data_IF_484977091769
#
_entry.id   IF_484977091769
#
_cell.length_a   1.000
_cell.length_b   1.000
_cell.length_c   1.000
_cell.angle_alpha   90.00
_cell.angle_beta   90.00
_cell.angle_gamma   90.00
#
_symmetry.space_group_name_H-M   'P 1'
#
loop_
_entity.id
_entity.type
_entity.pdbx_description
1 polymer ?
#
# COMPACT_ATOMS: atom_id res chain seq x y z
N UNK A 1 7.79 -3.51 -1.87
CA UNK A 1 7.21 -4.13 -3.16
C UNK A 1 5.83 -3.43 -3.73
N UNK A 2 5.29 -3.35 -4.51
CA UNK A 2 4.07 -3.43 -5.14
C UNK A 2 2.71 -4.54 -5.04
N UNK A 3 2.08 -4.32 -4.87
CA UNK A 3 0.61 -5.45 -4.08
C UNK A 3 0.00 -5.72 -5.45
N UNK A 4 0.15 -6.96 -5.68
CA UNK A 4 -0.77 -7.44 -7.00
C UNK A 4 -1.47 -8.50 -6.55
N UNK A 5 -2.87 -8.29 -6.95
CA UNK A 5 -4.07 -9.26 -7.64
C UNK A 5 -3.79 -10.38 -8.65
N UNK A 6 -3.80 -11.74 -7.83
CA UNK A 6 -4.14 -12.13 -9.16
C UNK A 6 -5.12 -13.39 -8.65
N UNK A 7 -5.63 -13.77 -9.74
CA UNK A 7 -7.39 -14.43 -9.95
C UNK A 7 -6.99 -15.63 -10.86
N UNK A 8 -7.23 -16.76 -9.83
CA UNK A 8 -6.92 -18.14 -10.50
C UNK A 8 -4.96 -18.38 -11.02
N UNK A 9 -4.85 -19.14 -12.06
CA UNK A 9 -3.81 -19.08 -12.43
C UNK A 9 -3.04 -17.79 -13.54
N UNK A 10 -3.53 -16.46 -13.10
CA UNK A 10 -2.84 -15.98 -13.34
C UNK A 10 -3.48 -15.12 -14.59
N UNK A 11 -4.63 -15.79 -14.69
CA UNK A 11 -5.55 -15.51 -15.65
C UNK A 11 -6.17 -13.91 -16.10
N UNK A 12 -6.13 -13.20 -14.55
CA UNK A 12 -6.16 -11.96 -14.31
C UNK A 12 -4.97 -11.09 -13.42
N UNK A 13 -4.26 -10.61 -13.65
CA UNK A 13 -3.46 -9.95 -12.70
C UNK A 13 -3.30 -8.33 -12.82
N UNK A 14 -3.55 -7.54 -12.09
CA UNK A 14 -3.32 -6.28 -12.02
C UNK A 14 -2.32 -5.98 -10.52
N UNK A 15 -2.66 -4.51 -10.49
CA UNK A 15 -1.58 -3.53 -9.46
C UNK A 15 -2.51 -2.97 -8.60
N UNK A 16 -2.84 -3.53 -7.20
CA UNK A 16 -3.45 -3.29 -6.05
C UNK A 16 -2.81 -1.77 -5.56
N UNK A 17 -1.51 -2.28 -5.25
CA UNK A 17 -0.86 -0.23 -4.98
C UNK A 17 0.85 -0.82 -5.36
N UNK A 18 0.76 0.92 -6.01
CA UNK A 18 2.28 1.12 -5.89
C UNK A 18 3.02 1.58 -4.76
N UNK A 19 2.02 2.48 -4.15
CA UNK A 19 2.67 3.34 -2.52
C UNK A 19 3.29 2.12 -1.43
N UNK A 20 1.85 1.21 -0.76
CA UNK A 20 1.49 0.81 -0.03
C UNK A 20 1.58 -0.49 0.28
N UNK A 21 2.62 -1.16 0.85
CA UNK A 21 2.63 -2.53 0.86
C UNK A 21 1.78 -3.58 1.64
N UNK A 22 2.25 -4.67 2.02
CA UNK A 22 0.84 -5.56 2.55
C UNK A 22 0.91 -5.13 4.10
N UNK A 23 2.11 -5.07 4.36
CA UNK A 23 2.05 -4.59 6.08
C UNK A 23 1.14 -3.19 6.46
N UNK A 24 1.50 -2.09 5.47
CA UNK A 24 -0.03 -1.26 5.43
C UNK A 24 -1.03 -1.52 5.42
N UNK A 25 -1.29 -2.04 4.83
CA UNK A 25 -2.86 -2.81 4.91
C UNK A 25 -3.38 -3.09 5.83
N UNK A 26 -2.72 -4.43 6.52
CA UNK A 26 -2.45 -4.77 7.82
C UNK A 26 -2.83 -4.02 8.90
N UNK A 27 -1.73 -2.66 8.96
CA UNK A 27 -1.69 -1.71 9.86
C UNK A 27 -2.72 -0.67 9.85
N UNK A 28 -3.53 -0.85 8.93
CA UNK A 28 -4.74 0.16 8.57
C UNK A 28 -6.43 -0.96 9.22
N UNK A 29 -5.73 -2.10 9.23
CA UNK A 29 -6.93 -3.18 9.70
C UNK A 29 -6.73 -3.32 11.27
N UNK A 30 -5.71 -3.26 11.95
CA UNK A 30 -5.58 -3.51 13.18
C UNK A 30 -6.22 -2.32 13.59
N UNK A 31 -5.96 -0.91 12.92
CA UNK A 31 -6.83 -0.02 13.53
C UNK A 31 -8.40 0.43 13.25
N UNK A 32 -8.66 -0.23 12.12
CA UNK A 32 -10.09 -0.20 11.98
C UNK A 32 -10.56 -0.76 13.10
N UNK A 33 -10.26 -2.09 13.44
CA UNK A 33 -10.62 -3.19 14.46
C UNK A 33 -10.35 -2.35 15.70
N UNK A 34 -9.41 -1.60 16.20
CA UNK A 34 -8.68 -0.86 17.19
C UNK A 34 -9.63 0.09 17.60
N UNK A 35 -9.85 1.29 16.70
CA UNK A 35 -10.38 2.59 16.49
C UNK A 35 -11.88 2.71 16.05
N UNK A 36 -12.50 1.92 15.26
CA UNK A 36 -13.74 1.89 14.61
C UNK A 36 -14.66 0.56 14.91
N UNK A 37 -13.88 -0.96 15.39
CA UNK A 37 -14.07 -1.59 16.10
C UNK A 37 -15.00 -2.34 15.40
N UNK A 38 -14.67 -2.47 13.89
CA UNK A 38 -15.10 -3.66 12.32
C UNK A 38 -13.82 -4.38 12.23
N UNK A 39 -14.43 -5.79 11.88
CA UNK A 39 -13.34 -6.58 11.59
C UNK A 39 -13.39 -6.80 10.18
N UNK A 40 -12.15 -7.21 9.57
CA UNK A 40 -12.17 -7.80 7.59
C UNK A 40 -10.87 -8.81 7.89
N UNK A 41 -11.87 -10.09 8.88
CA UNK A 41 -11.04 -11.33 8.44
C UNK A 41 -10.17 -11.81 6.86
N UNK A 42 -11.12 -11.62 5.95
CA UNK A 42 -10.55 -12.16 4.68
C UNK A 42 -9.78 -11.20 4.16
N UNK A 43 -10.09 -9.77 4.17
CA UNK A 43 -9.21 -8.78 3.94
C UNK A 43 -7.63 -9.18 4.09
N UNK A 44 -7.66 -9.04 6.01
CA UNK A 44 -6.38 -9.80 6.58
C UNK A 44 -5.77 -11.22 6.10
N UNK A 45 -6.66 -12.25 6.23
CA UNK A 45 -6.40 -13.38 5.34
C UNK A 45 -5.06 -13.00 4.29
N UNK A 46 -5.88 -12.81 3.01
CA UNK A 46 -5.73 -12.32 2.20
C UNK A 46 -4.17 -11.44 1.98
N UNK A 47 -3.82 -10.12 2.98
CA UNK A 47 -2.85 -9.55 2.63
C UNK A 47 -1.62 -9.98 3.39
N UNK A 48 -1.94 -11.58 4.17
CA UNK A 48 -0.92 -12.06 4.85
C UNK A 48 -0.25 -13.56 3.34
N UNK A 49 -0.62 -13.28 2.17
CA UNK A 49 -0.37 -14.08 1.29
C UNK A 49 -1.59 -15.17 1.10
N UNK A 50 -2.51 -15.68 1.23
CA UNK A 50 -3.83 -16.58 1.76
C UNK A 50 -4.70 -16.34 0.60
N UNK A 51 -5.04 -17.84 -0.07
CA UNK A 51 -6.35 -17.53 -0.78
C UNK A 51 -7.56 -17.22 0.01
N UNK A 52 -8.30 -16.76 -0.63
CA UNK A 52 -9.54 -16.58 0.07
C UNK A 52 -10.69 -16.59 -1.28
N UNK A 53 -11.86 -16.70 -0.70
CA UNK A 53 -13.22 -16.89 -1.74
C UNK A 53 -13.06 -15.50 -2.14
N UNK A 54 -13.84 -15.27 -3.37
CA UNK A 54 -13.99 -14.25 -3.87
C UNK A 54 -15.39 -13.69 -3.42
N UNK A 55 -16.41 -14.22 -3.38
CA UNK A 55 -17.75 -13.74 -2.72
C UNK A 55 -17.78 -12.66 -0.67
N UNK A 56 -16.94 -13.87 -0.01
CA UNK A 56 -16.44 -13.08 1.15
C UNK A 56 -15.59 -11.68 0.82
N UNK A 57 -14.61 -11.73 0.10
CA UNK A 57 -13.53 -10.49 0.24
C UNK A 57 -14.72 -9.41 -0.80
N UNK A 58 -15.08 -9.81 -1.57
CA UNK A 58 -16.28 -8.92 -2.36
C UNK A 58 -17.02 -7.43 -1.50
N UNK A 59 -17.28 -8.55 -0.56
CA UNK A 59 -18.37 -7.75 0.95
C UNK A 59 -17.49 -7.36 1.69
N UNK A 60 -16.54 -7.54 2.09
CA UNK A 60 -14.97 -6.78 3.19
C UNK A 60 -15.22 -6.11 2.20
N UNK A 61 -14.33 -5.97 1.10
CA UNK A 61 -14.04 -4.58 0.54
C UNK A 61 -14.60 -3.67 -0.08
N UNK A 62 -16.11 -4.02 0.23
CA UNK A 62 -16.87 -2.79 -0.44
C UNK A 62 -17.22 -2.17 1.02
N UNK A 63 -17.44 -3.28 2.18
CA UNK A 63 -17.87 -2.27 3.29
C UNK A 63 -16.43 -1.92 3.85
N UNK A 64 -15.44 -2.32 3.64
CA UNK A 64 -14.55 -1.32 4.38
C UNK A 64 -13.84 0.15 3.46
N UNK A 65 -14.35 0.06 2.14
CA UNK A 65 -14.73 1.46 1.33
C UNK A 65 -15.73 2.16 1.81
N UNK A 66 -16.78 1.65 2.43
CA UNK A 66 -18.16 2.72 2.70
C UNK A 66 -17.62 3.14 4.20
N UNK A 67 -16.84 2.42 5.23
CA UNK A 67 -16.77 2.55 6.44
C UNK A 67 -15.47 3.84 6.53
N UNK A 68 -14.39 3.50 5.34
CA UNK A 68 -13.19 4.47 5.37
C UNK A 68 -13.99 5.49 4.59
N UNK A 69 -15.31 5.51 3.91
CA UNK A 69 -15.56 6.53 3.26
C UNK A 69 -16.55 7.82 4.20
N UNK A 70 -16.97 6.92 5.17
CA UNK A 70 -17.89 7.28 6.18
C UNK A 70 -16.89 7.98 7.25
N UNK A 71 -16.17 7.22 7.90
CA UNK A 71 -15.22 7.71 9.34
C UNK A 71 -13.65 7.40 9.04
N UNK A 72 -13.14 7.36 7.78
CA UNK A 72 -11.48 7.21 7.63
C UNK A 72 -10.76 8.75 8.13
N UNK A 73 -11.89 9.32 8.32
CA UNK A 73 -11.19 11.14 8.46
C UNK A 73 -10.37 10.82 10.18
N UNK A 74 -11.62 9.60 10.66
CA UNK A 74 -11.22 9.19 12.59
C UNK A 74 -9.54 8.47 12.59
N UNK A 75 -9.30 7.84 11.57
CA UNK A 75 -7.66 7.11 11.23
C UNK A 75 -6.87 8.22 10.89
N UNK A 76 -5.36 7.92 11.85
CA UNK A 76 -4.61 8.45 11.22
C UNK A 76 -4.23 8.59 9.88
N UNK A 77 -3.41 9.80 9.41
CA UNK A 77 -3.30 9.88 8.02
C UNK A 77 -2.31 8.60 7.28
N UNK A 78 -2.18 8.29 6.15
CA UNK A 78 -1.25 7.88 5.58
C UNK A 78 -0.12 8.26 4.85
N UNK A 79 1.44 7.74 5.67
CA UNK A 79 2.42 8.48 5.07
C UNK A 79 3.29 8.17 4.12
N UNK A 80 3.61 8.60 3.00
CA UNK A 80 4.32 8.28 2.12
C UNK A 80 5.47 8.99 1.28
N UNK A 81 6.82 8.47 0.76
CA UNK A 81 7.52 9.30 0.17
C UNK A 81 8.06 9.29 -0.94
N UNK A 82 7.75 10.31 -1.77
CA UNK A 82 8.54 10.55 -3.52
C UNK A 82 10.16 11.22 -3.33
N UNK A 83 11.22 10.38 -4.29
CA UNK A 83 12.03 11.10 -4.57
C UNK A 83 11.87 12.35 -5.94
N UNK A 84 12.34 13.51 -5.09
CA UNK A 84 12.14 14.57 -5.88
C UNK A 84 13.36 14.31 -7.32
N UNK A 85 12.23 14.46 -8.26
CA UNK A 85 13.95 14.56 -9.65
C UNK A 85 14.78 15.59 -9.84
N UNK A 86 15.89 15.04 -10.26
CA UNK A 86 17.17 16.52 -10.39
C UNK A 86 16.84 16.91 -11.34
N UNK A 87 15.72 16.36 -12.50
CA UNK A 87 15.66 17.05 -13.63
C UNK A 87 14.13 16.55 -14.25
N UNK A 88 13.87 16.73 -15.65
CA UNK A 88 12.55 16.41 -16.20
C UNK A 88 12.39 15.81 -16.85
N UNK A 89 14.02 14.56 -16.83
CA UNK A 89 13.36 13.02 -17.16
C UNK A 89 13.50 12.15 -16.00
N UNK A 90 13.74 12.56 -14.75
CA UNK A 90 13.51 11.77 -13.52
C UNK A 90 12.49 12.02 -13.10
N UNK A 91 11.36 12.66 -13.82
CA UNK A 91 10.10 12.60 -13.33
C UNK A 91 8.61 11.18 -13.35
N UNK A 92 9.73 10.25 -13.74
CA UNK A 92 8.84 8.92 -14.21
C UNK A 92 8.58 8.91 -12.42
N UNK A 93 9.73 9.05 -11.22
CA UNK A 93 9.47 8.29 -9.70
C UNK A 93 8.43 9.14 -9.01
N UNK A 94 7.89 10.22 -9.54
CA UNK A 94 6.37 11.00 -9.72
C UNK A 94 5.23 10.46 -10.17
N UNK A 95 5.36 10.00 -11.24
CA UNK A 95 4.20 9.45 -11.84
C UNK A 95 4.09 7.96 -10.99
N UNK A 96 4.77 7.27 -10.35
CA UNK A 96 4.83 5.90 -9.53
C UNK A 96 3.93 5.92 -8.61
N UNK A 97 4.06 7.32 -8.03
CA UNK A 97 3.20 7.59 -6.81
C UNK A 97 3.87 7.39 -5.26
N UNK A 98 5.56 7.36 -5.43
CA UNK A 98 6.14 6.51 -4.42
C UNK A 98 5.97 6.00 -3.73
N UNK A 99 6.83 5.91 -2.24
CA UNK A 99 6.58 4.94 -1.55
C UNK A 99 6.49 4.59 -0.47
N UNK A 100 5.68 4.17 0.59
CA UNK A 100 4.83 3.93 1.90
C UNK A 100 6.47 3.67 2.89
N UNK A 101 7.38 3.14 2.37
CA UNK A 101 8.50 2.72 2.91
C UNK A 101 9.68 2.45 1.54
N UNK A 102 11.10 2.94 2.41
CA UNK A 102 12.32 3.21 1.16
C UNK A 102 13.74 2.84 1.92
N UNK A 103 14.61 1.91 1.58
CA UNK A 103 16.08 2.49 1.71
C UNK A 103 17.02 2.85 1.00
N UNK A 104 17.70 3.86 0.93
CA UNK A 104 18.33 4.67 0.49
C UNK A 104 20.26 4.56 0.61
N UNK A 105 20.43 3.90 0.44
CA UNK A 105 22.09 3.60 0.43
C UNK A 105 22.72 5.03 -0.27
N UNK A 106 23.35 5.78 0.53
CA UNK A 106 24.43 6.94 0.50
C UNK A 106 25.80 6.39 0.92
N UNK A 107 26.97 6.54 -0.04
CA UNK A 107 28.11 6.45 0.50
C UNK A 107 28.45 5.32 1.85
N UNK A 108 28.21 4.10 1.99
CA UNK A 108 28.51 3.34 2.34
C UNK A 108 27.12 3.40 3.51
N UNK A 109 26.26 4.41 3.76
CA UNK A 109 25.41 4.46 4.71
C UNK A 109 23.98 3.90 4.36
N UNK A 110 22.99 3.51 4.95
CA UNK A 110 21.70 3.41 4.42
C UNK A 110 21.06 3.89 5.67
N UNK A 111 19.70 4.84 4.50
CA UNK A 111 18.86 5.73 5.07
C UNK A 111 17.55 5.14 5.55
N UNK A 112 16.59 4.81 5.92
CA UNK A 112 15.29 4.31 6.11
C UNK A 112 14.72 4.91 6.08
N UNK A 113 13.54 5.51 5.26
CA UNK A 113 12.36 5.91 5.44
C UNK A 113 11.17 5.16 5.62
N UNK A 114 10.54 5.12 6.50
CA UNK A 114 9.09 3.94 7.05
C UNK A 114 7.92 5.67 7.28
N UNK A 115 7.02 5.03 6.47
CA UNK A 115 6.00 5.49 6.91
C UNK A 115 4.50 4.40 6.88
N UNK A 116 3.50 4.77 6.39
CA UNK A 116 2.07 4.14 6.81
C UNK A 116 1.00 4.87 7.28
N UNK A 117 0.32 4.25 8.48
CA UNK A 117 -0.51 4.88 8.70
C UNK A 117 -0.40 5.83 10.57
N UNK A 118 -0.20 6.71 10.47
CA UNK A 118 0.29 6.98 11.86
C UNK A 118 1.53 7.85 12.03
N UNK A 119 2.46 7.94 11.44
CA UNK A 119 3.73 8.20 11.79
C UNK A 119 4.61 7.80 10.25
N UNK A 120 5.48 8.77 10.30
CA UNK A 120 6.84 8.93 9.35
C UNK A 120 8.26 8.96 10.29
N UNK A 121 8.69 8.14 9.84
CA UNK A 121 10.41 7.72 10.49
C UNK A 121 11.61 7.98 9.52
N UNK A 122 12.27 8.33 9.78
CA UNK A 122 13.46 8.15 9.41
C UNK A 122 14.71 7.68 9.80
N UNK A 123 15.17 6.32 9.68
CA UNK A 123 16.26 5.78 10.39
C UNK A 123 17.50 5.74 10.07
N UNK A 124 18.36 6.26 10.79
CA UNK A 124 19.55 6.98 10.06
C UNK A 124 20.61 6.26 10.85
N UNK A 125 22.04 6.15 10.41
CA UNK A 125 22.93 5.82 11.61
C UNK A 125 23.07 6.63 13.23
N UNK A 126 22.93 7.51 12.29
CA UNK A 126 22.97 8.50 13.77
C UNK A 126 21.95 8.35 14.52
N UNK A 127 20.40 8.32 14.30
CA UNK A 127 19.69 7.58 15.39
C UNK A 127 18.14 7.48 13.95
N UNK A 128 16.74 7.46 15.25
CA UNK A 128 15.91 7.54 14.51
C UNK A 128 15.43 8.82 14.51
N UNK A 129 13.88 9.36 13.51
CA UNK A 129 13.46 10.66 13.84
C UNK A 129 12.32 10.42 13.09
N UNK A 130 11.54 11.48 13.96
CA UNK A 130 10.10 11.53 13.13
C UNK A 130 10.17 12.57 12.18
N UNK A 131 9.20 11.97 10.97
CA UNK A 131 9.28 13.32 9.76
C UNK A 131 7.76 14.05 10.13
N UNK A 132 7.60 14.90 9.94
CA UNK A 132 6.43 15.99 9.26
C UNK A 132 5.54 16.09 8.03
N UNK A 133 4.35 16.36 7.97
CA UNK A 133 4.22 15.89 6.29
C UNK A 133 4.68 17.41 5.55
N UNK A 134 4.46 17.13 4.30
CA UNK A 134 5.81 18.19 3.68
C UNK A 134 6.54 18.40 3.49
N UNK A 135 7.49 17.89 4.49
CA UNK A 135 8.65 17.90 5.07
C UNK A 135 9.54 17.41 3.72
N UNK A 136 10.83 18.18 3.45
CA UNK A 136 11.74 17.50 2.53
C UNK A 136 13.36 17.59 3.01
N UNK A 137 13.63 16.40 2.37
CA UNK A 137 15.08 15.58 3.01
C UNK A 137 15.77 15.91 1.96
N UNK A 138 17.26 15.86 2.65
CA UNK A 138 18.40 16.04 1.50
C UNK A 138 19.45 14.82 2.10
N UNK A 139 18.91 13.40 1.90
CA UNK A 139 19.89 12.23 1.78
C UNK A 139 21.03 12.29 0.87
N UNK A 140 22.32 12.55 1.09
CA UNK A 140 23.18 13.09 -0.14
C UNK A 140 23.16 13.52 -0.97
N UNK A 141 23.00 13.39 -2.58
CA UNK A 141 22.03 13.84 -3.61
C UNK A 141 21.12 13.12 -3.97
N UNK A 142 20.13 12.53 -3.06
CA UNK A 142 18.80 11.90 -2.91
C UNK A 142 17.55 13.58 -2.27
N UNK A 143 16.47 13.98 -3.09
CA UNK A 143 15.62 14.37 -2.38
C UNK A 143 14.65 14.37 -2.51
N UNK A 144 13.98 13.59 -0.66
CA UNK A 144 12.78 13.15 -0.40
C UNK A 144 11.74 13.86 -0.08
N UNK A 145 10.54 14.32 -1.11
CA UNK A 145 9.20 14.71 0.07
C UNK A 145 8.42 13.74 0.60
N UNK A 146 8.11 14.26 2.04
CA UNK A 146 7.38 13.25 2.55
C UNK A 146 5.50 14.13 2.42
N UNK A 147 5.07 12.88 1.77
CA UNK A 147 3.81 13.41 1.49
C UNK A 147 2.55 12.70 2.50
N UNK A 148 1.19 13.20 2.52
CA UNK A 148 0.30 12.27 3.26
C UNK A 148 -1.56 12.47 2.72
N UNK A 149 -1.89 11.60 2.54
CA UNK A 149 -3.06 10.85 2.33
C UNK A 149 -4.17 10.44 3.36
N UNK A 150 -5.39 10.93 3.25
CA UNK A 150 -6.38 10.42 4.34
C UNK A 150 -6.00 9.04 4.16
N UNK A 151 -7.17 8.14 5.40
CA UNK A 151 -6.98 6.82 4.90
C UNK A 151 -7.89 6.61 3.75
N UNK A 152 -9.01 6.41 3.47
CA UNK A 152 -9.91 6.75 2.30
C UNK A 152 -8.81 6.61 1.27
N UNK A 153 -8.66 7.65 1.06
CA UNK A 153 -7.61 8.09 -0.29
C UNK A 153 -6.62 7.42 -0.38
N UNK A 154 -6.00 6.95 0.40
CA UNK A 154 -4.63 6.03 0.29
C UNK A 154 -5.48 4.63 0.00
N UNK A 155 -6.49 4.14 0.44
CA UNK A 155 -6.83 2.60 -0.25
C UNK A 155 -8.01 2.60 -0.78
N UNK A 156 -8.73 3.42 -1.66
CA UNK A 156 -9.76 3.56 -2.08
C UNK A 156 -9.47 3.00 -3.94
N UNK A 157 -8.50 3.18 -4.08
CA UNK A 157 -7.81 2.12 -5.41
C UNK A 157 -7.68 1.42 -4.62
N UNK A 158 -6.52 0.52 -4.85
CA UNK A 158 -6.28 -0.82 -3.86
C UNK A 158 -7.80 -1.07 -3.86
N UNK A 159 -8.29 -0.87 -3.14
CA UNK A 159 -9.91 -1.79 -2.54
C UNK A 159 -10.71 -1.76 -3.90
N UNK A 160 -11.01 -0.92 -4.60
CA UNK A 160 -12.22 -1.00 -6.18
C UNK A 160 -10.91 -2.09 -6.94
N UNK A 161 -9.75 -2.15 -7.03
CA UNK A 161 -8.63 -3.06 -7.79
C UNK A 161 -9.36 -4.54 -7.26
N UNK A 162 -9.37 -4.69 -5.79
CA UNK A 162 -9.83 -6.13 -5.62
C UNK A 162 -11.09 -6.21 -6.05
N UNK A 163 -11.89 -5.32 -5.53
CA UNK A 163 -13.54 -5.44 -6.24
C UNK A 163 -13.58 -6.03 -7.37
N UNK A 164 -12.63 -5.63 -7.59
CA UNK A 164 -13.13 -5.81 -9.51
C UNK A 164 -12.34 -7.06 -9.98
N UNK A 165 -11.44 -7.29 -9.38
CA UNK A 165 -10.34 -9.08 -9.48
C UNK A 165 -11.12 -9.89 -8.42
N UNK A 166 -12.17 -10.07 -7.80
CA UNK A 166 -13.33 -10.76 -7.11
C UNK A 166 -14.55 -10.69 -8.15
N UNK A 167 -15.30 -10.29 -8.59
CA UNK A 167 -16.33 -9.89 -9.25
C UNK A 167 -15.47 -10.69 -10.48
N UNK A 168 -14.49 -10.63 -11.43
CA UNK A 168 -13.61 -12.04 -12.15
C UNK A 168 -13.66 -12.82 -11.55
N UNK A 169 -13.05 -13.04 -10.48
CA UNK A 169 -13.05 -14.37 -9.88
C UNK A 169 -14.23 -15.35 -9.37
N UNK A 170 -15.21 -14.61 -9.40
CA UNK A 170 -16.47 -15.04 -8.78
C UNK A 170 -17.48 -15.46 -10.57
N UNK A 171 -17.05 -14.82 -11.48
CA UNK A 171 -17.37 -15.03 -12.83
C UNK A 171 -16.79 -16.07 -13.34
N UNK A 172 -15.25 -16.41 -13.30
CA UNK A 172 -14.78 -17.01 -13.74
C UNK A 172 -14.64 -18.98 -12.77
N UNK A 173 -15.63 -18.91 -11.07
CA UNK A 173 -14.86 -19.49 -10.31
C UNK A 173 -13.94 -20.26 -10.13
N UNK A 174 -13.15 -18.94 -9.64
CA UNK A 174 -11.46 -19.21 -9.57
C UNK A 174 -11.05 -18.37 -7.91
N UNK A 175 -10.19 -18.56 -7.19
CA UNK A 175 -9.61 -18.22 -6.25
C UNK A 175 -8.84 -16.89 -6.33
N UNK A 176 -8.80 -16.22 -5.51
CA UNK A 176 -7.67 -15.28 -5.50
C UNK A 176 -6.93 -15.01 -4.50
N UNK A 177 -5.96 -14.51 -4.49
CA UNK A 177 -4.15 -14.26 -4.07
C UNK A 177 -3.62 -12.79 -4.33
N UNK A 178 -2.75 -12.36 -3.31
CA UNK A 178 -1.98 -11.12 -3.19
C UNK A 178 -0.84 -11.76 -3.46
N UNK A 179 0.43 -10.94 -4.16
CA UNK A 179 1.65 -11.56 -4.14
C UNK A 179 2.28 -9.83 -4.37
N UNK A 180 3.58 -10.04 -3.60
CA UNK A 180 4.51 -8.95 -3.13
C UNK A 180 5.01 -8.92 -4.35
N UNK A 181 4.92 -9.04 -5.92
CA UNK A 181 5.91 -8.76 -6.57
C UNK A 181 4.97 -9.24 -7.82
N UNK A 182 5.45 -8.98 -8.81
CA UNK A 182 4.49 -9.02 -10.08
C UNK A 182 4.43 -10.67 -10.40
N UNK A 183 3.73 -11.74 -10.83
CA UNK A 183 4.02 -13.13 -11.05
C UNK A 183 4.73 -12.86 -12.37
N UNK A 184 5.85 -13.80 -12.36
CA UNK A 184 6.44 -14.14 -13.46
C UNK A 184 5.43 -14.96 -14.94
N UNK A 185 5.19 -14.21 -15.55
CA UNK A 185 4.60 -14.86 -16.92
C UNK A 185 4.65 -16.57 -17.55
N UNK A 186 5.31 -17.36 -16.36
CA UNK A 186 5.88 -18.72 -16.85
C UNK A 186 4.68 -19.30 -15.54
N UNK A 187 3.63 -19.95 -16.76
CA UNK A 187 2.94 -21.27 -16.75
C UNK A 187 1.27 -21.29 -16.90
N UNK A 188 1.00 -21.04 -18.34
CA UNK A 188 -0.31 -21.35 -18.73
C UNK A 188 -0.34 -22.73 -19.30
#
# INVERSE_FOLDING_TARGET
MPVYVVVGRGRFTDRVSTVFFPKDFLNLLDRVESELNASFPNLRKLFNGGEVEPGALLEEALNLLLLLKERGSELPPAFFFAVLPKDFEDVASIIGGGASSMAIPVEGRVYELIGGFGKAILRAPEGERELKAGEELSLGTVRVKVFTRQAYEAVAGPLKTLVVAALLAIRERQTMRVLGCAPSAAAA
#
